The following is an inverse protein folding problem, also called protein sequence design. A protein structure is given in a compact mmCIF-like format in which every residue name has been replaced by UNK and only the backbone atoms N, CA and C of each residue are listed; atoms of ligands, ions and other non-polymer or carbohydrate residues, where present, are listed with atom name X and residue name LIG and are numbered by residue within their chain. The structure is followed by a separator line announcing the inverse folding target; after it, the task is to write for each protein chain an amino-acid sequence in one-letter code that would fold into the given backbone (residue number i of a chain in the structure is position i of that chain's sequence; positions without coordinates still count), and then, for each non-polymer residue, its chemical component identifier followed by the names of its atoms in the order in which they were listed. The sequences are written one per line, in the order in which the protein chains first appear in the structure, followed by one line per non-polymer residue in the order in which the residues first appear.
data_IF_137060199378
#
_entry.id   IF_137060199378
#
_cell.length_a   1.000
_cell.length_b   1.000
_cell.length_c   1.000
_cell.angle_alpha   90.00
_cell.angle_beta   90.00
_cell.angle_gamma   90.00
#
_symmetry.space_group_name_H-M   'P 1'
#
loop_
_entity.id
_entity.type
_entity.pdbx_description
1 polymer ?
#
# COMPACT_ATOMS: atom_id res chain seq x y z
N UNK A 1 1.71 7.70 -6.27
CA UNK A 1 1.63 8.72 -7.73
C UNK A 1 0.95 10.58 -7.57
N UNK A 2 1.27 11.32 -8.21
CA UNK A 2 0.92 12.80 -8.28
C UNK A 2 -0.57 12.81 -8.80
N UNK A 3 -1.23 13.90 -8.58
CA UNK A 3 -2.55 14.05 -9.31
C UNK A 3 -2.28 14.43 -10.67
N UNK A 4 -1.51 15.13 -11.51
CA UNK A 4 -1.14 15.72 -12.83
C UNK A 4 -0.59 14.25 -13.73
N UNK A 5 -0.32 13.21 -12.81
CA UNK A 5 -0.03 12.22 -13.67
C UNK A 5 -1.22 11.08 -13.77
N UNK A 6 -2.26 11.18 -12.74
CA UNK A 6 -3.30 10.91 -12.72
C UNK A 6 -4.42 11.22 -13.79
N UNK A 7 -4.13 12.59 -14.04
CA UNK A 7 -4.85 13.13 -14.85
C UNK A 7 -4.70 13.42 -15.90
N UNK A 8 -3.62 13.55 -16.70
CA UNK A 8 -3.07 12.93 -17.71
C UNK A 8 -2.69 12.04 -18.47
N UNK A 9 -2.99 10.51 -17.91
CA UNK A 9 -2.14 9.59 -18.29
C UNK A 9 -3.31 8.43 -18.50
N UNK A 10 -4.21 8.44 -17.45
CA UNK A 10 -5.77 7.76 -17.26
C UNK A 10 -6.71 8.41 -17.33
N UNK A 11 -7.63 7.75 -18.10
CA UNK A 11 -9.09 8.13 -18.59
C UNK A 11 -9.96 7.28 -17.22
N UNK A 12 -9.73 7.89 -15.83
CA UNK A 12 -10.35 7.13 -15.25
C UNK A 12 -11.82 7.03 -14.79
N UNK A 13 -12.72 7.15 -15.74
CA UNK A 13 -14.51 6.94 -15.88
C UNK A 13 -13.99 5.45 -16.71
N UNK A 14 -13.58 5.35 -17.52
CA UNK A 14 -13.31 4.28 -18.78
C UNK A 14 -12.39 3.37 -18.24
N UNK A 15 -11.40 3.35 -17.29
CA UNK A 15 -10.59 2.25 -16.73
C UNK A 15 -11.58 1.90 -15.26
N UNK A 16 -12.49 2.87 -14.98
CA UNK A 16 -13.14 2.75 -13.69
C UNK A 16 -14.63 1.35 -13.90
N UNK A 17 -15.13 1.68 -15.28
CA UNK A 17 -15.74 1.12 -15.70
C UNK A 17 -15.59 -0.42 -16.23
N UNK A 18 -14.39 -0.74 -16.51
CA UNK A 18 -13.57 -1.61 -17.29
C UNK A 18 -12.99 -2.31 -16.27
N UNK A 19 -12.32 -1.76 -15.51
CA UNK A 19 -11.89 -2.95 -14.42
C UNK A 19 -12.04 -2.96 -13.08
N UNK A 20 -12.36 -4.88 -12.17
CA UNK A 20 -13.38 -4.58 -11.32
C UNK A 20 -12.74 -3.72 -10.43
N UNK A 21 -10.98 -3.99 -9.55
CA UNK A 21 -10.59 -3.17 -8.77
C UNK A 21 -9.27 -2.24 -9.59
N UNK A 22 -8.94 -1.11 -8.85
CA UNK A 22 -7.76 -0.49 -9.23
C UNK A 22 -6.70 -0.13 -8.03
N UNK A 23 -5.61 -1.32 -8.20
CA UNK A 23 -4.39 -1.32 -7.24
C UNK A 23 -3.71 0.50 -6.70
N UNK A 24 -3.88 1.03 -6.19
CA UNK A 24 -3.57 1.86 -6.02
C UNK A 24 -1.86 2.28 -5.21
N UNK A 25 -0.70 2.31 -6.55
CA UNK A 25 0.17 2.89 -6.19
C UNK A 25 0.41 4.19 -5.27
N UNK A 26 0.24 3.85 -3.69
CA UNK A 26 0.41 5.04 -2.68
C UNK A 26 1.52 4.81 -2.15
N UNK A 27 2.85 4.90 -2.47
CA UNK A 27 4.15 4.79 -1.99
C UNK A 27 5.27 5.84 -2.94
N UNK A 28 6.03 5.28 -2.90
CA UNK A 28 7.00 6.85 -3.91
C UNK A 28 7.06 7.33 -4.09
N UNK A 29 6.32 7.93 -2.95
CA UNK A 29 6.66 9.90 -2.66
C UNK A 29 7.75 10.51 -3.09
N UNK A 30 8.59 9.37 -2.14
CA UNK A 30 10.36 10.61 -2.20
C UNK A 30 10.98 8.84 -1.91
N UNK A 31 12.24 9.93 -1.99
CA UNK A 31 13.16 8.49 -2.54
C UNK A 31 14.40 8.97 -2.91
N UNK A 32 15.75 8.12 -2.66
CA UNK A 32 16.89 8.76 -3.42
C UNK A 32 17.13 9.32 -4.99
N UNK A 33 16.06 9.86 -5.31
CA UNK A 33 16.51 10.47 -6.62
C UNK A 33 16.24 12.50 -6.37
N UNK A 34 15.68 12.43 -4.87
CA UNK A 34 15.80 13.73 -4.16
C UNK A 34 17.06 14.26 -3.41
N UNK A 35 16.85 15.66 -3.15
CA UNK A 35 18.65 16.22 -2.07
C UNK A 35 18.34 16.65 -0.88
N UNK A 36 16.95 15.59 -0.17
CA UNK A 36 16.42 16.07 1.18
C UNK A 36 15.95 14.75 1.56
N UNK A 37 15.49 14.46 2.62
CA UNK A 37 14.99 13.09 3.78
C UNK A 37 13.76 13.44 2.90
N UNK A 38 12.77 12.36 2.62
CA UNK A 38 10.99 12.58 2.65
C UNK A 38 10.55 10.81 3.12
N UNK A 39 9.72 10.50 3.67
CA UNK A 39 8.66 9.77 3.67
C UNK A 39 8.67 8.54 2.72
N UNK A 40 7.92 7.26 2.65
CA UNK A 40 8.10 6.51 1.65
C UNK A 40 6.39 7.28 0.91
N UNK A 41 5.57 7.00 2.11
CA UNK A 41 3.92 7.05 2.16
C UNK A 41 3.50 8.03 3.21
N UNK A 42 3.95 9.05 3.13
CA UNK A 42 3.16 10.29 4.04
C UNK A 42 1.48 10.18 3.88
N UNK A 43 0.50 10.01 5.20
CA UNK A 43 -0.77 10.06 5.18
C UNK A 43 -1.69 11.26 4.47
N UNK A 44 -0.89 12.89 4.92
CA UNK A 44 -1.47 13.76 4.75
C UNK A 44 -0.58 14.61 4.44
N UNK A 45 -1.06 16.60 3.72
CA UNK A 45 0.32 17.26 4.06
C UNK A 45 0.49 17.81 5.05
N UNK A 46 2.05 17.88 5.36
CA UNK A 46 2.79 18.79 6.19
C UNK A 46 2.23 19.96 5.94
N UNK A 47 2.32 21.39 7.27
CA UNK A 47 2.16 22.08 7.38
C UNK A 47 3.68 22.97 6.61
N UNK A 48 4.20 22.85 6.95
CA UNK A 48 5.69 22.69 5.80
C UNK A 48 5.66 22.98 4.22
N UNK A 49 4.94 21.94 3.75
CA UNK A 49 4.81 21.25 2.09
C UNK A 49 4.33 22.78 1.18
N UNK A 50 4.91 23.10 0.18
CA UNK A 50 4.70 24.25 -0.67
C UNK A 50 5.15 23.20 -2.36
N UNK A 51 4.27 24.16 -3.03
CA UNK A 51 4.04 23.42 -4.34
C UNK A 51 3.54 22.58 -5.11
N UNK A 52 4.48 21.45 -5.48
CA UNK A 52 4.18 20.25 -6.03
C UNK A 52 3.99 19.11 -4.46
N UNK A 53 4.62 19.31 -3.84
CA UNK A 53 5.25 18.62 -2.45
C UNK A 53 3.51 18.37 -1.47
N UNK A 54 2.89 19.15 -1.42
CA UNK A 54 1.72 18.81 -0.77
C UNK A 54 0.58 18.29 -1.41
N UNK A 55 0.86 17.54 -2.75
CA UNK A 55 0.27 16.42 -2.99
C UNK A 55 0.65 14.90 -3.52
N UNK A 56 1.93 14.55 -2.89
CA UNK A 56 2.86 13.81 -2.84
C UNK A 56 2.49 12.83 -1.30
N UNK A 57 1.71 12.24 -1.13
CA UNK A 57 0.80 11.91 -0.15
C UNK A 57 -0.65 10.95 -0.33
N UNK A 58 -0.92 9.88 0.29
CA UNK A 58 -2.01 9.06 0.23
C UNK A 58 -3.13 9.90 -0.15
N UNK A 59 -3.44 10.75 1.25
CA UNK A 59 -4.67 11.63 0.56
C UNK A 59 -4.97 12.71 -0.61
N UNK A 60 -3.81 12.99 -1.24
CA UNK A 60 -3.83 13.78 -2.05
C UNK A 60 -4.25 12.61 -3.58
N UNK A 61 -3.52 11.05 -3.64
CA UNK A 61 -3.83 10.56 -4.58
C UNK A 61 -5.29 9.50 -4.18
N UNK A 62 -5.77 9.15 -3.11
CA UNK A 62 -6.95 8.84 -3.48
C UNK A 62 -8.10 9.55 -3.65
N UNK A 63 -8.17 10.97 -3.07
CA UNK A 63 -9.13 12.37 -3.47
C UNK A 63 -8.75 12.18 -5.12
N UNK A 64 -8.00 12.72 -5.49
CA UNK A 64 -7.95 12.61 -7.04
C UNK A 64 -8.11 11.32 -7.73
N UNK A 65 -7.86 10.16 -7.85
CA UNK A 65 -8.94 8.64 -7.93
C UNK A 65 -10.08 9.05 -7.64
N UNK A 66 -10.89 9.56 -6.60
CA UNK A 66 -12.23 9.39 -6.44
C UNK A 66 -12.97 10.87 -7.30
N UNK A 67 -12.22 12.09 -6.98
CA UNK A 67 -12.77 12.81 -7.62
C UNK A 67 -12.78 13.15 -9.35
N UNK A 68 -12.33 12.19 -9.85
CA UNK A 68 -12.15 12.10 -11.51
C UNK A 68 -12.93 11.01 -11.45
N UNK A 69 -13.87 10.54 -10.94
CA UNK A 69 -15.09 9.46 -10.97
C UNK A 69 -14.91 8.00 -10.33
N UNK A 70 -13.48 7.80 -10.24
CA UNK A 70 -13.52 6.14 -9.93
C UNK A 70 -14.20 5.89 -8.08
N UNK A 71 -14.64 4.75 -8.67
CA UNK A 71 -15.70 4.21 -7.42
C UNK A 71 -14.90 3.80 -6.36
N UNK A 72 -14.99 4.41 -5.40
CA UNK A 72 -14.52 4.04 -3.56
C UNK A 72 -14.13 2.34 -3.59
N UNK A 73 -15.07 1.98 -3.49
CA UNK A 73 -15.52 0.39 -3.31
C UNK A 73 -14.51 -0.36 -4.51
N UNK A 74 -13.84 0.38 -5.73
CA UNK A 74 -12.96 -0.32 -6.56
C UNK A 74 -11.63 0.09 -6.68
N UNK A 75 -11.34 1.16 -5.42
CA UNK A 75 -9.74 1.79 -4.99
C UNK A 75 -9.19 0.84 -3.92
N UNK A 76 -8.78 0.11 -4.37
CA UNK A 76 -7.61 -0.71 -3.72
C UNK A 76 -6.37 -0.15 -2.62
N UNK A 77 -6.27 0.20 -2.07
CA UNK A 77 -5.12 1.06 -1.42
C UNK A 77 -3.69 0.20 -1.20
N UNK A 78 -3.09 0.69 -1.63
CA UNK A 78 -1.32 0.23 -1.84
C UNK A 78 -0.55 0.74 -0.34
N UNK A 79 -0.15 -0.19 0.46
CA UNK A 79 0.29 0.21 1.03
C UNK A 79 2.02 -1.23 1.25
N UNK A 80 3.23 -0.60 1.54
CA UNK A 80 4.59 -0.84 1.18
C UNK A 80 5.08 -1.32 2.38
N UNK A 81 5.78 -2.49 2.20
CA UNK A 81 6.26 -3.64 3.11
C UNK A 81 7.76 -3.26 3.27
N UNK A 82 8.35 -1.83 2.64
CA UNK A 82 9.22 -1.79 2.07
C UNK A 82 9.75 -0.18 3.38
N UNK A 83 10.83 0.31 3.62
CA UNK A 83 11.35 1.57 3.47
C UNK A 83 12.14 2.41 2.55
N UNK A 84 12.12 3.82 2.20
CA UNK A 84 13.04 4.81 1.52
C UNK A 84 13.60 5.01 2.42
N UNK A 85 15.34 5.12 1.55
CA UNK A 85 16.37 5.34 3.05
C UNK A 85 17.58 6.27 2.21
N UNK A 86 18.01 7.51 2.85
CA UNK A 86 18.86 8.17 2.55
C UNK A 86 20.01 7.95 3.53
N UNK A 87 20.96 8.59 2.91
CA UNK A 87 22.16 8.70 3.53
C UNK A 87 22.51 10.64 3.69
N UNK A 88 22.23 10.89 4.81
CA UNK A 88 22.32 12.67 5.15
C UNK A 88 23.60 13.01 4.99
N UNK A 89 23.21 14.51 4.23
CA UNK A 89 24.68 15.23 4.20
C UNK A 89 25.21 16.20 5.42
N UNK A 90 24.29 16.17 6.27
CA UNK A 90 24.48 17.05 7.81
C UNK A 90 23.53 16.05 8.77
N UNK A 91 24.73 15.56 9.56
CA UNK A 91 24.08 14.82 10.64
C UNK A 91 23.22 15.12 11.50
N UNK A 92 23.51 16.20 11.91
CA UNK A 92 22.97 17.23 12.71
C UNK A 92 21.30 17.54 12.57
N UNK A 93 21.17 17.26 11.13
CA UNK A 93 19.88 17.72 10.47
C UNK A 93 19.10 15.99 10.10
N UNK A 94 18.02 15.64 11.14
CA UNK A 94 17.93 14.38 10.84
C UNK A 94 16.21 13.99 10.89
N UNK A 95 15.51 15.07 10.67
CA UNK A 95 14.10 15.43 10.56
C UNK A 95 13.72 14.84 9.10
N UNK A 96 12.26 15.54 8.45
CA UNK A 96 11.69 15.24 7.04
C UNK A 96 12.43 16.75 6.27
N UNK A 97 12.89 16.29 5.32
CA UNK A 97 13.79 17.27 4.80
C UNK A 97 14.41 17.87 4.81
N UNK A 98 15.59 16.88 5.33
CA UNK A 98 16.53 17.45 6.06
C UNK A 98 17.39 17.02 4.64
N UNK A 99 18.35 18.10 4.05
CA UNK A 99 19.45 17.57 3.36
C UNK A 99 19.76 16.07 3.28
N UNK A 100 20.42 15.86 1.95
CA UNK A 100 20.35 14.28 1.35
C UNK A 100 21.63 14.26 0.49
N UNK A 101 22.91 13.48 0.51
CA UNK A 101 23.80 12.90 -0.73
C UNK A 101 23.35 11.96 -1.71
N UNK A 102 22.16 10.94 -1.31
CA UNK A 102 21.06 10.26 -1.96
C UNK A 102 20.94 9.10 -1.13
N UNK A 103 20.97 7.90 -1.85
CA UNK A 103 20.29 6.82 -0.54
C UNK A 103 20.92 6.05 0.17
N UNK A 104 20.52 5.50 1.04
CA UNK A 104 20.82 5.10 2.19
C UNK A 104 21.76 3.70 1.76
N UNK A 105 22.49 3.02 2.75
CA UNK A 105 23.29 2.08 2.49
C UNK A 105 22.33 0.96 2.40
N UNK A 106 22.75 0.03 1.02
CA UNK A 106 21.64 -1.30 0.46
C UNK A 106 21.73 -2.42 1.73
N UNK A 107 20.72 -2.87 1.95
CA UNK A 107 20.20 -3.97 2.53
C UNK A 107 21.31 -4.80 2.53
N UNK A 108 21.01 -6.24 3.02
CA UNK A 108 22.24 -7.29 3.00
C UNK A 108 21.12 -8.11 1.72
N UNK A 109 19.96 -8.50 1.78
CA UNK A 109 19.18 -9.17 0.95
C UNK A 109 18.48 -7.99 -0.08
N UNK A 110 18.20 -6.99 0.19
CA UNK A 110 16.89 -6.47 -1.12
C UNK A 110 18.45 -6.37 -2.04
N UNK A 111 19.95 -5.40 -1.39
CA UNK A 111 20.83 -5.15 -1.94
C UNK A 111 20.56 -3.89 -3.12
N UNK A 112 19.82 -3.05 -3.04
CA UNK A 112 19.76 -1.84 -3.54
C UNK A 112 19.85 -0.74 -2.71
N UNK A 113 20.30 0.20 -3.20
CA UNK A 113 20.86 1.47 -2.41
C UNK A 113 19.50 2.52 -2.09
N UNK A 114 19.15 2.71 -0.85
CA UNK A 114 17.54 3.40 -1.24
C UNK A 114 16.56 2.68 -0.60
N UNK A 115 16.64 1.35 -0.46
CA UNK A 115 15.59 0.82 -0.49
C UNK A 115 16.20 -0.18 0.72
N UNK A 116 15.34 -0.65 1.71
CA UNK A 116 15.15 -1.84 2.93
C UNK A 116 14.06 -2.15 2.97
N UNK A 117 13.60 -3.89 2.79
CA UNK A 117 12.99 -4.57 3.14
C UNK A 117 12.33 -4.49 4.75
N UNK A 118 10.92 -4.67 5.22
CA UNK A 118 10.59 -3.97 6.34
C UNK A 118 11.31 -5.61 7.60
N UNK A 119 11.74 -6.16 6.89
CA UNK A 119 12.39 -7.37 7.78
C UNK A 119 13.84 -7.04 7.54
N UNK A 120 14.48 -6.20 7.13
CA UNK A 120 15.50 -5.82 7.51
C UNK A 120 15.62 -4.36 8.24
N UNK A 121 14.72 -3.25 8.19
CA UNK A 121 14.46 -2.53 9.02
C UNK A 121 14.42 -3.32 10.82
N UNK A 122 13.19 -3.99 10.70
CA UNK A 122 12.69 -4.38 12.06
C UNK A 122 13.78 -5.20 12.55
N UNK A 123 14.86 -5.54 11.87
CA UNK A 123 16.12 -6.65 12.52
C UNK A 123 17.16 -5.63 12.79
N UNK A 124 17.27 -4.72 12.31
CA UNK A 124 18.15 -3.61 12.72
C UNK A 124 18.14 -2.35 13.35
N UNK A 125 16.34 -2.05 13.38
CA UNK A 125 16.56 -0.56 14.30
C UNK A 125 16.44 -0.54 15.54
N UNK A 126 16.68 -1.32 16.24
CA UNK A 126 17.14 -1.83 17.58
C UNK A 126 17.66 -0.78 18.49
N UNK A 127 18.61 -0.74 18.00
CA UNK A 127 19.30 0.84 18.26
C UNK A 127 19.53 2.12 17.42
N UNK A 128 18.24 2.18 16.79
CA UNK A 128 18.17 3.71 15.87
C UNK A 128 17.18 4.61 16.59
N UNK A 129 17.53 6.02 16.60
CA UNK A 129 17.07 7.16 17.22
C UNK A 129 15.47 6.98 16.05
N UNK A 130 14.39 7.25 16.96
CA UNK A 130 12.73 6.91 16.26
C UNK A 130 12.27 8.23 16.53
N UNK A 131 11.49 8.10 15.59
CA UNK A 131 10.30 9.62 15.43
C UNK A 131 9.67 9.32 14.60
N UNK A 132 8.39 10.29 14.88
CA UNK A 132 7.12 9.99 14.20
C UNK A 132 6.29 11.50 14.52
N UNK A 133 5.74 11.30 13.18
CA UNK A 133 5.24 12.85 12.61
C UNK A 133 3.61 12.43 12.33
N UNK A 134 2.48 13.52 12.79
CA UNK A 134 1.37 12.76 12.92
C UNK A 134 0.81 12.91 11.26
N UNK A 135 1.31 13.91 10.88
CA UNK A 135 0.84 14.19 9.03
C UNK A 135 1.09 12.90 8.11
N UNK A 136 2.24 12.68 8.40
CA UNK A 136 3.16 11.11 7.53
C UNK A 136 2.45 10.09 8.49
N UNK A 137 2.19 10.13 9.87
CA UNK A 137 1.11 8.80 10.17
C UNK A 137 1.91 7.84 10.11
N UNK A 138 3.43 7.59 10.31
CA UNK A 138 3.97 6.76 10.08
C UNK A 138 6.17 7.00 10.63
N UNK A 139 6.57 6.28 11.29
CA UNK A 139 7.89 6.40 11.74
C UNK A 139 8.67 7.01 10.62
N UNK A 140 9.93 7.35 11.36
CA UNK A 140 11.49 7.61 10.51
C UNK A 140 12.25 7.16 11.61
N UNK A 141 13.50 6.45 11.29
CA UNK A 141 14.76 6.29 11.71
C UNK A 141 15.73 6.68 11.72
N UNK A 142 16.93 7.46 12.69
CA UNK A 142 18.04 7.50 11.93
C UNK A 142 19.25 7.22 12.94
N UNK A 143 20.33 6.69 12.18
CA UNK A 143 21.37 6.19 12.91
C UNK A 143 22.56 7.00 12.74
N UNK A 144 23.43 7.71 13.09
CA UNK A 144 24.67 8.48 12.08
C UNK A 144 24.41 9.47 11.31
N UNK A 145 24.65 8.89 10.08
CA UNK A 145 24.57 9.54 8.82
C UNK A 145 23.07 8.92 7.88
N UNK A 146 22.98 7.82 8.21
CA UNK A 146 21.61 6.64 7.44
C UNK A 146 20.50 7.12 8.27
N UNK A 147 19.10 7.31 7.29
CA UNK A 147 18.07 7.65 7.08
C UNK A 147 17.06 6.64 6.50
N UNK A 148 15.94 6.30 7.53
CA UNK A 148 15.14 5.38 7.02
C UNK A 148 13.63 6.10 7.43
N UNK A 149 12.67 5.92 6.06
CA UNK A 149 11.36 6.41 6.57
C UNK A 149 10.45 4.99 5.89
N UNK A 150 9.93 4.44 6.44
CA UNK A 150 9.13 2.92 6.70
C UNK A 150 7.71 3.29 7.57
N UNK A 151 6.66 2.15 6.97
CA UNK A 151 5.90 1.19 7.66
C UNK A 151 5.96 0.32 8.74
N UNK A 152 5.57 0.74 9.75
CA UNK A 152 5.51 -0.18 10.65
C UNK A 152 3.95 -1.18 11.12
N UNK A 153 3.57 -1.77 11.79
CA UNK A 153 2.33 -2.16 12.38
C UNK A 153 0.98 -1.61 13.01
N UNK A 154 1.86 -0.51 13.34
CA UNK A 154 0.52 0.74 14.00
C UNK A 154 0.85 1.87 13.05
N UNK A 155 1.31 1.99 12.34
CA UNK A 155 0.85 2.95 10.86
C UNK A 155 0.28 2.40 9.27
N UNK A 156 0.60 1.21 9.57
CA UNK A 156 -0.11 0.04 8.54
C UNK A 156 -1.82 0.22 9.12
N UNK A 157 -1.52 0.28 10.07
CA UNK A 157 -3.00 -0.10 11.13
C UNK A 157 -3.78 1.23 10.85
N UNK A 158 -3.35 2.17 10.97
CA UNK A 158 -3.28 3.42 10.92
C UNK A 158 -3.96 4.00 9.85
N UNK A 159 -3.73 3.55 8.36
CA UNK A 159 -3.58 3.88 7.12
C UNK A 159 -4.83 3.21 6.57
N UNK A 160 -4.72 1.67 6.75
CA UNK A 160 -5.95 0.82 6.61
C UNK A 160 -7.04 1.12 7.48
N UNK A 161 -7.40 2.09 8.45
CA UNK A 161 -8.59 2.49 9.11
C UNK A 161 -9.06 3.52 7.98
N UNK A 162 -7.83 4.48 7.86
CA UNK A 162 -8.27 5.80 6.89
C UNK A 162 -8.75 5.40 6.00
N UNK A 163 -7.94 4.66 4.76
CA UNK A 163 -9.00 3.64 3.54
C UNK A 163 -9.99 3.12 3.62
N UNK A 164 -10.45 2.55 5.13
CA UNK A 164 -11.44 1.80 5.51
C UNK A 164 -12.89 2.73 5.34
N UNK A 165 -12.31 4.17 6.37
CA UNK A 165 -13.41 5.08 6.40
C UNK A 165 -13.70 6.07 4.76
N UNK A 166 -12.94 5.55 3.69
CA UNK A 166 -12.97 6.21 3.04
C UNK A 166 -14.53 5.58 2.11
N UNK A 167 -14.47 4.21 2.32
CA UNK A 167 -15.42 3.29 1.81
C UNK A 167 -14.40 2.86 0.64
N UNK A 168 -13.18 2.73 1.01
CA UNK A 168 -12.57 1.63 -0.10
C UNK A 168 -12.49 0.68 -0.31
N UNK A 169 -12.63 0.00 -1.45
CA UNK A 169 -12.60 -1.73 -1.85
C UNK A 169 -11.67 -2.81 -0.75
N UNK A 170 -10.53 -1.91 -0.51
CA UNK A 170 -9.31 -2.84 0.47
C UNK A 170 -7.95 -2.26 0.36
N UNK A 171 -7.04 -3.26 0.92
CA UNK A 171 -5.91 -2.66 0.71
C UNK A 171 -4.80 -4.02 -0.19
N UNK A 172 -3.82 -3.64 -0.76
CA UNK A 172 -2.60 -3.96 -1.62
C UNK A 172 -1.68 -3.89 -0.96
N UNK A 173 -0.95 -4.76 -0.97
CA UNK A 173 0.77 -5.24 -0.70
C UNK A 173 2.12 -4.61 -1.57
N UNK A 174 2.69 -4.01 -1.45
CA UNK A 174 4.10 -4.19 -2.02
C UNK A 174 4.96 -4.22 -0.81
N UNK A 175 6.16 -5.44 -1.15
CA UNK A 175 5.47 -7.21 -1.41
C UNK A 175 5.64 -7.93 -0.43
N UNK A 176 5.36 -9.42 -0.90
CA UNK A 176 5.10 -10.55 0.39
C UNK A 176 6.53 -10.84 1.13
N UNK A 177 7.17 -10.95 0.09
CA UNK A 177 8.90 -11.03 0.34
C UNK A 177 9.20 -9.83 1.10
N UNK A 178 9.16 -8.91 0.82
CA UNK A 178 9.85 -7.69 2.11
C UNK A 178 9.20 -7.13 3.38
N UNK A 179 8.34 -7.95 3.83
CA UNK A 179 7.26 -7.93 5.24
C UNK A 179 8.20 -9.33 5.53
N UNK A 180 8.19 -9.26 7.22
CA UNK A 180 8.94 -10.24 8.39
C UNK A 180 7.99 -11.80 8.05
N UNK A 181 7.89 -12.14 6.83
CA UNK A 181 7.60 -13.43 6.14
C UNK A 181 8.39 -14.50 7.30
N UNK A 182 9.31 -14.88 7.68
CA UNK A 182 10.36 -15.51 8.72
C UNK A 182 10.21 -14.96 10.18
N UNK A 183 8.89 -14.17 10.64
CA UNK A 183 8.97 -13.88 12.19
C UNK A 183 10.63 -13.84 12.37
N UNK A 184 11.40 -13.35 12.04
CA UNK A 184 12.70 -12.66 12.35
C UNK A 184 12.78 -11.51 13.32
N UNK A 185 11.69 -10.88 13.31
CA UNK A 185 11.53 -9.41 14.03
C UNK A 185 10.79 -9.92 15.96
N UNK A 186 10.20 -10.86 15.64
CA UNK A 186 9.46 -11.69 16.56
C UNK A 186 8.32 -11.21 16.92
N UNK A 187 7.77 -10.65 16.17
CA UNK A 187 5.87 -9.98 15.40
C UNK A 187 5.29 -10.69 15.06
N UNK A 188 5.58 -12.44 15.36
CA UNK A 188 4.96 -13.49 13.70
C UNK A 188 5.40 -13.29 12.74
N UNK A 189 4.74 -14.16 11.92
CA UNK A 189 5.26 -14.17 10.38
C UNK A 189 3.97 -13.35 9.75
N UNK A 190 4.28 -12.59 8.42
CA UNK A 190 3.77 -11.59 8.13
C UNK A 190 2.87 -10.31 8.70
N UNK A 191 3.76 -9.23 9.97
CA UNK A 191 2.82 -8.54 10.68
C UNK A 191 2.35 -8.01 10.15
N UNK A 192 2.69 -7.06 8.67
CA UNK A 192 2.36 -5.87 8.25
C UNK A 192 0.77 -6.40 7.63
N UNK A 193 1.05 -7.39 6.67
CA UNK A 193 -0.19 -8.13 6.10
C UNK A 193 -1.26 -8.43 7.10
N UNK A 194 -0.47 -9.08 8.53
CA UNK A 194 -1.28 -9.36 9.46
C UNK A 194 -2.42 -8.33 9.87
N UNK A 195 -1.76 -6.78 10.03
CA UNK A 195 -2.16 -5.81 10.40
C UNK A 195 -3.23 -4.99 9.95
N UNK A 196 -3.01 -5.19 8.20
CA UNK A 196 -4.07 -5.07 7.49
C UNK A 196 -5.25 -5.84 7.56
N UNK A 197 -5.05 -7.35 7.63
CA UNK A 197 -5.92 -8.13 7.35
C UNK A 197 -6.95 -8.30 8.85
N UNK A 198 -6.13 -7.85 10.04
CA UNK A 198 -7.17 -7.73 11.42
C UNK A 198 -8.06 -6.22 10.98
N UNK A 199 -7.66 -4.81 10.14
CA UNK A 199 -8.61 -3.80 10.13
C UNK A 199 -9.79 -4.00 8.75
N UNK A 200 -9.42 -5.07 7.94
CA UNK A 200 -9.68 -4.81 6.44
C UNK A 200 -10.91 -6.03 6.59
N UNK A 201 -10.82 -7.30 7.22
CA UNK A 201 -11.53 -8.43 7.28
C UNK A 201 -12.84 -8.17 8.66
N UNK A 202 -12.79 -7.62 9.74
CA UNK A 202 -13.37 -7.01 10.99
C UNK A 202 -14.84 -6.19 9.94
N UNK A 203 -15.78 -6.19 10.81
CA UNK A 203 -16.77 -5.60 10.78
C UNK A 203 -16.33 -3.94 11.13
N UNK A 204 -16.94 -2.88 10.59
CA UNK A 204 -16.69 -2.09 10.24
C UNK A 204 -16.11 -0.77 11.76
N UNK A 205 -14.55 -1.08 12.19
CA UNK A 205 -13.89 -1.09 12.75
C UNK A 205 -14.05 0.93 13.79
N UNK A 206 -14.50 0.95 14.46
CA UNK A 206 -14.24 2.70 14.85
C UNK A 206 -12.64 3.22 14.90
N UNK A 207 -12.76 4.28 14.79
CA UNK A 207 -11.40 4.66 14.47
C UNK A 207 -11.09 5.25 16.13
N UNK A 208 -9.60 4.73 16.38
CA UNK A 208 -9.08 4.86 17.12
C UNK A 208 -8.57 5.74 17.67
N UNK A 209 -9.03 6.44 19.02
CA UNK A 209 -8.50 7.52 19.13
C UNK A 209 -6.94 7.95 19.70
N UNK A 210 -6.23 8.49 19.53
CA UNK A 210 -4.58 8.65 19.11
C UNK A 210 -4.34 8.06 20.84
N UNK A 211 -3.65 7.29 21.23
CA UNK A 211 -3.34 7.03 22.28
C UNK A 211 -2.18 7.05 22.05
N UNK A 212 -1.33 7.64 23.24
CA UNK A 212 0.36 8.13 23.42
C UNK A 212 1.02 6.75 23.85
N UNK A 213 1.93 6.89 23.21
CA UNK A 213 3.14 5.68 22.97
C UNK A 213 4.41 5.78 24.20
N UNK A 214 4.49 4.52 24.40
CA UNK A 214 5.69 4.29 25.69
C UNK A 214 6.75 5.25 25.23
N UNK A 215 7.38 5.63 26.09
CA UNK A 215 8.33 6.81 25.72
C UNK A 215 9.36 7.04 25.03
N UNK A 216 10.10 6.21 24.52
CA UNK A 216 11.04 5.93 23.76
C UNK A 216 10.98 6.72 21.94
N UNK A 217 9.71 7.06 21.97
CA UNK A 217 9.95 8.24 20.84
C UNK A 217 9.63 10.00 21.28
N UNK A 218 11.00 10.34 20.32
CA UNK A 218 10.48 12.35 20.40
C UNK A 218 9.54 12.17 19.63
N UNK A 219 8.39 12.68 19.82
CA UNK A 219 7.19 13.40 19.12
C UNK A 219 7.35 15.05 19.13
N UNK A 220 7.63 15.38 17.61
CA UNK A 220 8.14 16.64 16.98
C UNK A 220 6.51 17.16 16.99
N UNK A 221 5.97 17.77 17.98
CA UNK A 221 4.63 18.82 18.35
C UNK A 221 4.83 20.36 18.08
N UNK A 222 4.58 21.06 17.10
CA UNK A 222 5.04 22.15 16.34
C UNK A 222 4.46 22.96 17.35
N UNK A 223 5.73 24.29 18.07
CA UNK A 223 4.81 25.31 19.12
C UNK A 223 3.83 26.17 18.26
N UNK A 224 2.23 26.49 18.69
CA UNK A 224 1.44 27.55 17.77
C UNK A 224 2.33 28.83 18.17
N UNK A 225 2.78 29.30 16.74
CA UNK A 225 3.13 30.91 17.19
C UNK A 225 1.83 32.04 17.35
N UNK A 226 1.70 33.02 18.41
CA UNK A 226 0.64 33.35 18.40
C UNK A 226 0.58 35.29 17.43
N UNK A 227 0.51 35.03 16.62
CA UNK A 227 -0.17 35.84 15.65
C UNK A 227 -0.92 36.97 16.20
N UNK A 228 -0.12 37.97 16.33
CA UNK A 228 -1.22 39.29 17.19
C UNK A 228 -1.40 39.83 15.49
N UNK A 229 -3.10 40.20 15.78
CA UNK A 229 -3.89 40.51 14.77
C UNK A 229 -4.13 42.44 15.24
N UNK A 230 -3.64 43.16 13.87
CA UNK A 230 -3.09 44.68 13.95
C UNK A 230 -4.69 45.01 12.88
N UNK A 231 -5.44 45.93 13.41
CA UNK A 231 -6.56 46.69 12.75
C UNK A 231 -6.02 47.42 11.36
N UNK A 232 -6.73 47.37 10.22
CA UNK A 232 -6.36 48.00 8.93
C UNK A 232 -8.22 48.27 8.11
N UNK A 233 -8.45 49.42 7.87
CA UNK A 233 -9.64 50.09 7.57
C UNK A 233 -10.30 49.71 6.15
N UNK A 234 -11.59 49.96 6.00
CA UNK A 234 -12.10 50.02 4.64
C UNK A 234 -11.88 51.13 3.51
N UNK A 235 -11.58 50.64 2.13
CA UNK A 235 -12.20 51.70 1.50
C UNK A 235 -12.99 51.07 -0.40
N UNK A 236 -13.98 51.31 -0.39
CA UNK A 236 -14.66 51.42 -1.75
C UNK A 236 -14.16 50.92 -3.30
N UNK A 237 -14.88 50.25 -3.69
CA UNK A 237 -15.02 49.82 -4.95
C UNK A 237 -14.91 51.43 -6.05
N UNK A 238 -14.48 50.89 -7.46
CA UNK A 238 -15.75 51.08 -8.55
C UNK A 238 -15.89 50.25 -10.07
N UNK A 239 -16.81 50.22 -10.69
CA UNK A 239 -17.55 50.30 -11.51
C UNK A 239 -16.77 49.21 -12.82
N UNK A 240 -17.21 48.17 -13.38
CA UNK A 240 -17.28 47.69 -14.63
C UNK A 240 -17.99 48.24 -15.70
N UNK A 241 -18.44 48.49 -16.90
CA UNK A 241 -18.19 47.19 -17.72
C UNK A 241 -17.91 47.10 -19.34
N UNK A 242 -17.58 46.38 -20.11
CA UNK A 242 -18.36 45.03 -20.61
C UNK A 242 -17.60 43.88 -21.34
N UNK A 243 -17.85 42.75 -21.87
CA UNK A 243 -18.23 41.69 -22.62
C UNK A 243 -18.00 40.62 -23.30
N UNK A 244 -18.43 39.90 -23.35
CA UNK A 244 -20.11 38.95 -23.74
C UNK A 244 -19.64 37.30 -23.41
N UNK A 245 -20.89 36.81 -23.10
CA UNK A 245 -21.24 35.44 -22.90
C UNK A 245 -21.11 34.71 -24.15
N UNK A 246 -21.11 33.63 -24.75
CA UNK A 246 -21.47 32.35 -25.44
C UNK A 246 -22.40 31.39 -25.06
N UNK A 247 -23.50 31.62 -25.93
CA UNK A 247 -25.32 30.45 -25.81
C UNK A 247 -24.54 29.33 -26.40
N UNK A 248 -25.00 27.98 -25.64
CA UNK A 248 -24.94 26.96 -26.06
C UNK A 248 -26.38 26.10 -25.93
N UNK A 249 -27.12 25.80 -27.10
CA UNK A 249 -28.03 25.57 -27.14
C UNK A 249 -28.53 24.30 -27.22
N UNK A 250 -29.43 23.29 -26.24
CA UNK A 250 -29.90 21.81 -26.50
C UNK A 250 -30.45 21.07 -27.16
N UNK A 251 -30.21 21.04 -28.20
CA UNK A 251 -31.12 20.19 -28.81
C UNK A 251 -31.83 18.54 -28.50
N UNK A 252 -32.80 18.55 -28.00
CA UNK A 252 -33.32 17.05 -27.81
C UNK A 252 -33.10 16.11 -29.04
N UNK A 253 -32.76 14.82 -28.44
CA UNK A 253 -32.58 13.48 -29.16
C UNK A 253 -33.78 12.58 -28.31
N UNK A 254 -34.56 11.96 -28.85
CA UNK A 254 -35.31 11.31 -27.39
C UNK A 254 -34.66 9.38 -27.75
N UNK A 255 -34.45 9.35 -26.98
CA UNK A 255 -33.33 7.65 -26.45
C UNK A 255 -35.20 7.04 -26.14
N UNK A 256 -35.47 5.73 -26.83
CA UNK A 256 -36.93 4.82 -26.27
C UNK A 256 -36.12 4.38 -25.92
N UNK A 257 -36.89 4.11 -24.53
CA UNK A 257 -36.89 2.85 -23.51
C UNK A 257 -37.10 1.51 -24.19
N UNK A 258 -36.03 0.65 -23.93
CA UNK A 258 -35.95 -1.14 -23.73
C UNK A 258 -36.12 -1.30 -22.83
N UNK A 259 -36.92 -2.50 -22.06
CA UNK A 259 -36.78 -3.03 -20.70
C UNK A 259 -35.13 -3.80 -20.55
N UNK A 260 -34.79 -3.48 -19.85
CA UNK A 260 -33.00 -4.86 -19.60
C UNK A 260 -33.00 -5.64 -18.60
N UNK A 261 -32.93 -6.93 -19.22
CA UNK A 261 -33.30 -7.80 -18.35
C UNK A 261 -32.62 -8.05 -17.00
N UNK A 262 -32.86 -8.48 -15.90
CA UNK A 262 -31.67 -8.57 -14.68
C UNK A 262 -31.16 -9.58 -14.97
N UNK A 263 -30.05 -9.90 -15.21
CA UNK A 263 -29.23 -11.25 -14.75
C UNK A 263 -28.39 -11.30 -13.84
N UNK A 264 -28.55 -12.55 -12.73
CA UNK A 264 -28.01 -12.37 -11.48
C UNK A 264 -26.78 -13.27 -12.06
N UNK A 265 -25.47 -12.08 -12.44
CA UNK A 265 -23.87 -12.93 -12.13
C UNK A 265 -24.13 -13.85 -11.11
N UNK A 266 -23.53 -14.57 -11.55
CA UNK A 266 -22.73 -15.97 -10.26
C UNK A 266 -21.81 -15.46 -9.30
N UNK A 267 -21.99 -16.08 -8.03
CA UNK A 267 -21.21 -15.45 -6.57
C UNK A 267 -20.11 -17.03 -7.34
N UNK A 268 -18.68 -16.08 -7.24
CA UNK A 268 -17.51 -16.57 -7.26
C UNK A 268 -16.82 -16.50 -6.14
N UNK A 269 -16.92 -17.85 -5.13
CA UNK A 269 -15.98 -17.65 -3.78
C UNK A 269 -14.77 -17.67 -4.24
N UNK A 270 -13.74 -16.92 -3.31
CA UNK A 270 -12.76 -16.86 -3.05
C UNK A 270 -11.88 -18.02 -2.89
N UNK A 271 -10.81 -18.29 -3.18
CA UNK A 271 -10.24 -19.83 -2.52
C UNK A 271 -10.10 -20.02 -1.22
N UNK A 272 -10.57 -21.09 -0.84
CA UNK A 272 -10.96 -21.69 1.00
C UNK A 272 -9.51 -21.93 1.08
N UNK A 273 -9.47 -21.71 2.66
CA UNK A 273 -7.82 -21.96 3.50
C UNK A 273 -7.55 -23.60 3.18
N UNK A 274 -6.38 -23.98 2.71
CA UNK A 274 -6.15 -25.34 2.34
C UNK A 274 -6.29 -26.06 3.93
N UNK A 275 -6.79 -27.07 3.88
CA UNK A 275 -7.29 -28.24 5.52
C UNK A 275 -5.43 -28.51 4.96
N UNK A 276 -5.32 -28.12 6.70
CA UNK A 276 -3.73 -28.35 6.63
C UNK A 276 -3.85 -30.30 6.92
N UNK A 277 -3.84 -30.88 6.13
CA UNK A 277 -4.00 -32.15 6.35
C UNK A 277 -2.28 -32.36 6.64
N UNK A 278 -1.77 -32.85 7.88
CA UNK A 278 -0.16 -32.70 8.80
C UNK A 278 0.16 -34.16 8.16
N UNK A 279 -0.43 -34.98 7.02
CA UNK A 279 0.30 -36.33 7.25
C UNK A 279 1.97 -36.36 7.18
N UNK A 280 2.39 -37.18 8.08
CA UNK A 280 3.46 -37.59 8.21
C UNK A 280 4.24 -38.51 7.28
N UNK A 281 5.37 -38.06 6.56
CA UNK A 281 6.08 -38.49 5.99
C UNK A 281 5.71 -39.73 5.20
N UNK A 282 4.83 -39.53 4.05
CA UNK A 282 4.88 -39.85 2.65
C UNK A 282 4.74 -39.64 1.06
N UNK A 283 6.05 -39.22 0.96
CA UNK A 283 6.09 -38.90 -0.79
C UNK A 283 7.71 -37.66 -0.73
N UNK A 284 8.10 -36.90 0.48
CA UNK A 284 8.91 -35.81 0.06
C UNK A 284 10.13 -36.52 0.09
N UNK A 285 11.10 -36.35 -0.86
CA UNK A 285 12.36 -36.42 -0.97
C UNK A 285 12.79 -35.51 -1.65
N UNK A 286 12.54 -34.02 -2.02
CA UNK A 286 12.96 -33.20 -2.82
C UNK A 286 12.34 -31.72 -1.97
N UNK A 287 12.63 -30.63 -1.55
CA UNK A 287 12.15 -29.54 -1.56
C UNK A 287 11.39 -28.93 -2.60
N UNK A 288 10.16 -28.18 -2.84
CA UNK A 288 9.52 -27.87 -3.95
C UNK A 288 7.92 -28.16 -3.83
N UNK A 289 7.33 -27.47 -5.45
CA UNK A 289 6.06 -27.91 -5.38
C UNK A 289 5.85 -29.01 -6.70
N UNK A 290 4.68 -29.92 -5.97
CA UNK A 290 4.78 -31.54 -7.11
C UNK A 290 3.10 -31.79 -6.84
N UNK A 291 2.64 -31.99 -8.54
CA UNK A 291 1.81 -32.39 -9.07
C UNK A 291 1.27 -33.64 -8.23
N UNK A 292 -0.02 -33.53 -7.10
CA UNK A 292 -0.89 -34.90 -7.16
C UNK A 292 -0.79 -35.76 -7.75
N UNK A 293 -0.46 -37.53 -7.80
CA UNK A 293 -0.48 -38.08 -9.37
C UNK A 293 -1.54 -39.00 -9.00
N UNK A 294 -2.80 -38.71 -8.20
CA UNK A 294 -3.94 -39.17 -7.95
C UNK A 294 -5.35 -38.42 -8.40
N UNK A 295 -4.44 -37.19 -8.26
CA UNK A 295 -5.67 -35.97 -8.51
C UNK A 295 -5.37 -34.70 -8.81
N UNK A 296 -5.25 -33.86 -10.36
CA UNK A 296 -4.64 -33.43 -11.17
C UNK A 296 -5.20 -31.76 -10.52
N UNK A 297 -6.21 -31.71 -9.80
CA UNK A 297 -7.05 -30.35 -9.19
C UNK A 297 -5.93 -29.98 -7.86
N UNK A 298 -5.03 -30.99 -7.60
CA UNK A 298 -4.54 -31.15 -6.63
C UNK A 298 -3.21 -31.33 -6.44
N UNK A 299 -2.20 -30.58 -5.58
CA UNK A 299 -0.82 -30.20 -5.74
C UNK A 299 -0.49 -30.27 -4.44
N UNK A 300 0.91 -30.59 -4.18
CA UNK A 300 1.48 -30.59 -2.68
C UNK A 300 3.30 -29.69 -2.08
N UNK A 301 3.25 -28.97 -2.02
CA UNK A 301 4.67 -28.35 -1.48
C UNK A 301 4.94 -29.17 -0.26
N UNK A 302 6.68 -29.43 -0.39
CA UNK A 302 7.56 -30.37 0.32
C UNK A 302 8.45 -28.84 1.17
N UNK A 303 8.42 -28.97 2.33
CA UNK A 303 9.29 -28.25 3.29
C UNK A 303 10.47 -28.86 4.12
N UNK A 304 11.56 -28.87 4.18
CA UNK A 304 12.57 -29.30 5.17
C UNK A 304 12.69 -28.10 6.96
N UNK A 305 12.37 -29.09 7.88
CA UNK A 305 12.50 -28.21 9.52
C UNK A 305 12.97 -28.90 10.14
N UNK A 306 14.18 -28.65 10.76
CA UNK A 306 14.85 -29.43 12.02
C UNK A 306 14.99 -30.78 11.46
N UNK A 307 15.75 -31.02 10.02
CA UNK A 307 15.91 -32.72 10.05
C UNK A 307 14.37 -33.67 9.46
N UNK A 308 13.30 -32.97 9.60
CA UNK A 308 12.08 -33.49 9.10
C UNK A 308 11.35 -32.70 7.99
N UNK A 309 10.89 -34.19 6.99
CA UNK A 309 10.12 -33.14 5.48
C UNK A 309 8.72 -33.12 6.14
N UNK A 310 8.02 -31.90 5.63
CA UNK A 310 6.76 -32.01 6.12
C UNK A 310 6.47 -31.50 4.99
N UNK A 311 4.97 -31.94 4.12
CA UNK A 311 4.24 -32.25 3.12
C UNK A 311 2.94 -31.63 3.77
N UNK A 312 2.65 -30.39 2.88
CA UNK A 312 1.42 -29.63 2.99
C UNK A 312 0.82 -29.55 1.13
N UNK A 313 -0.79 -30.04 1.68
CA UNK A 313 -1.33 -30.39 0.55
C UNK A 313 -2.15 -28.83 0.20
N UNK A 314 -2.44 -28.71 -1.08
CA UNK A 314 -3.05 -27.77 -1.78
C UNK A 314 -4.25 -28.27 -2.99
N UNK A 315 -5.06 -26.91 -3.39
CA UNK A 315 -6.27 -27.41 -4.45
C UNK A 315 -6.07 -26.16 -5.29
N UNK A 316 -6.19 -26.25 -6.37
CA UNK A 316 -6.06 -25.57 -7.46
C UNK A 316 -7.93 -24.53 -7.32
N UNK A 317 -8.17 -23.56 -8.03
CA UNK A 317 -9.43 -22.81 -8.00
C UNK A 317 -9.85 -24.23 -9.20
N UNK A 318 -11.29 -23.67 -8.72
CA UNK A 318 -12.22 -24.74 -9.47
C UNK A 318 -12.21 -24.88 -10.76
N UNK A 319 -11.92 -26.18 -11.84
CA UNK A 319 -11.24 -26.00 -13.03
C UNK A 319 -10.01 -25.91 -13.53
N UNK A 320 -9.56 -25.96 -12.96
CA UNK A 320 -7.78 -25.20 -12.92
C UNK A 320 -7.09 -26.77 -12.50
N UNK A 321 -6.19 -27.51 -13.36
CA UNK A 321 -4.88 -28.28 -12.57
C UNK A 321 -3.66 -27.64 -12.57
N UNK A 322 -2.85 -28.86 -11.75
CA UNK A 322 -1.43 -27.85 -11.44
C UNK A 322 -0.32 -28.46 -12.51
N UNK A 323 -0.19 -27.72 -13.30
CA UNK A 323 1.09 -27.34 -13.94
C UNK A 323 3.03 -27.51 -13.66
N UNK A 324 3.18 -28.64 -13.73
CA UNK A 324 4.44 -28.82 -12.74
C UNK A 324 5.82 -28.47 -14.06
N UNK A 325 5.38 -27.68 -15.06
CA UNK A 325 6.15 -27.25 -16.12
C UNK A 325 6.21 -25.65 -15.75
N UNK A 326 5.03 -24.68 -15.05
CA UNK A 326 5.41 -23.21 -14.51
C UNK A 326 4.93 -23.34 -12.93
N UNK A 327 4.79 -24.45 -12.27
CA UNK A 327 4.38 -24.64 -10.73
C UNK A 327 3.50 -24.17 -10.22
N UNK A 328 2.57 -23.58 -10.71
CA UNK A 328 1.14 -22.81 -10.62
C UNK A 328 -0.07 -23.91 -11.01
N UNK A 329 -1.54 -23.55 -10.92
CA UNK A 329 -2.43 -23.86 -11.43
C UNK A 329 -2.95 -23.26 -12.83
N UNK A 330 -3.53 -24.09 -13.73
CA UNK A 330 -3.25 -23.83 -15.05
C UNK A 330 -4.66 -24.23 -15.91
N UNK A 331 -4.93 -24.15 -17.15
CA UNK A 331 -5.71 -24.43 -17.96
C UNK A 331 -5.97 -25.72 -17.71
N UNK A 332 -6.53 -27.05 -17.60
CA UNK A 332 -6.41 -28.80 -18.10
C UNK A 332 -5.61 -29.00 -19.69
N UNK A 333 -6.28 -28.27 -20.65
CA UNK A 333 -5.66 -28.30 -21.89
C UNK A 333 -4.11 -27.85 -21.97
N UNK A 334 -3.23 -27.49 -21.34
CA UNK A 334 -1.99 -27.03 -20.71
C UNK A 334 -1.33 -27.86 -19.64
N UNK A 335 -2.34 -28.75 -19.52
CA UNK A 335 -1.52 -29.98 -18.43
C UNK A 335 -1.76 -31.57 -19.33
N UNK A 336 -0.85 -31.63 -20.38
CA UNK A 336 -0.97 -33.19 -21.02
C UNK A 336 -0.54 -34.16 -20.27
N UNK A 337 -0.06 -34.44 -19.18
CA UNK A 337 -0.29 -35.42 -18.44
C UNK A 337 -1.46 -35.81 -17.52
N UNK A 338 -2.53 -35.03 -17.59
CA UNK A 338 -3.90 -35.13 -16.49
C UNK A 338 -5.23 -34.72 -17.94
N UNK A 339 -5.05 -35.40 -18.97
CA UNK A 339 -5.60 -35.55 -20.41
C UNK A 339 -5.73 -37.19 -20.81
#
# INVERSE_FOLDING_TARGET
MGPTTIASAYDVPTIAESLDFINLMTYDFHGAWEKQTGHNTPLSVRPSETGKWRFFNLESSVSTWLSLGAPAHKLVLGLPTYGRTFTLADVTSTGLDAPSTGGGKAGRYTQQQGILGYYEICSTIGDWDMFFDENVAAPWAVKGNQWIGFDDAESITIKSKWGKSLGLGGAMIWSLETDDFRNICGQGSFPLLSAINKVWRQGNPELPTITSRPQNVTHISTLQTTIRTSSTQHLKTPTTPPTHPITFDPTSESVTNRPVQISTSPSYSTTEHPEITTISNSGCTKEGYFALPQDCSMFYFCGNSENAWIRYNFHCPTGLYFNPSVLACDWPYNVPSCQ
#
